data_IF_563984293197
#
_entry.id   IF_563984293197
#
_cell.length_a   1.000
_cell.length_b   1.000
_cell.length_c   1.000
_cell.angle_alpha   90.00
_cell.angle_beta   90.00
_cell.angle_gamma   90.00
#
_symmetry.space_group_name_H-M   'P 1'
#
loop_
_entity.id
_entity.type
_entity.pdbx_description
1 polymer ?
#
# COMPACT_ATOMS: atom_id res chain seq x y z
N UNK A 1 30.36 41.59 8.52
CA UNK A 1 30.80 40.08 8.56
C UNK A 1 29.79 38.71 7.26
N UNK A 2 30.45 39.25 6.13
CA UNK A 2 29.95 39.03 4.89
C UNK A 2 29.92 37.34 5.07
N UNK A 3 29.13 36.48 5.17
CA UNK A 3 29.21 34.90 5.72
C UNK A 3 28.98 33.87 4.51
N UNK A 4 28.53 35.14 3.37
CA UNK A 4 28.45 34.02 1.94
C UNK A 4 29.31 34.61 0.37
N UNK A 5 30.11 34.26 0.18
CA UNK A 5 30.74 34.14 -0.20
C UNK A 5 31.34 32.72 -1.41
N UNK A 6 30.66 32.99 -2.50
CA UNK A 6 30.80 31.90 -3.52
C UNK A 6 30.50 30.42 -3.71
N UNK A 7 30.54 29.95 -2.45
CA UNK A 7 29.98 28.88 -2.33
C UNK A 7 28.53 28.00 -3.01
N UNK A 8 28.10 29.32 -3.94
CA UNK A 8 26.65 28.84 -3.87
C UNK A 8 26.38 27.70 -4.91
N UNK A 9 27.30 27.88 -6.43
CA UNK A 9 26.64 26.70 -7.53
C UNK A 9 27.27 25.54 -6.69
N UNK A 10 28.64 25.30 -6.10
CA UNK A 10 29.04 24.13 -5.27
C UNK A 10 27.91 23.43 -4.76
N UNK A 11 27.43 24.03 -3.86
CA UNK A 11 26.23 23.80 -2.69
C UNK A 11 25.35 23.46 -3.24
N UNK A 12 24.56 23.82 -4.29
CA UNK A 12 23.59 23.71 -4.99
C UNK A 12 23.77 22.14 -6.05
N UNK A 13 25.03 21.86 -6.81
CA UNK A 13 25.48 20.77 -7.56
C UNK A 13 25.86 19.87 -6.23
N UNK A 14 26.28 20.32 -5.20
CA UNK A 14 26.38 18.68 -4.24
C UNK A 14 24.82 18.41 -3.44
N UNK A 15 24.28 19.36 -3.50
CA UNK A 15 23.10 19.35 -2.78
C UNK A 15 21.55 18.42 -4.23
N UNK A 16 21.97 18.52 -5.36
CA UNK A 16 21.11 18.01 -6.24
C UNK A 16 21.79 16.73 -6.81
N UNK A 17 23.39 16.45 -6.28
CA UNK A 17 24.08 15.15 -7.07
C UNK A 17 23.47 13.92 -5.19
N UNK A 18 23.71 15.16 -4.07
CA UNK A 18 23.04 14.12 -3.31
C UNK A 18 21.44 13.64 -3.04
N UNK A 19 20.63 14.44 -3.77
CA UNK A 19 19.24 14.21 -4.00
C UNK A 19 18.92 13.31 -4.94
N UNK A 20 20.02 13.25 -6.07
CA UNK A 20 19.62 11.84 -7.12
C UNK A 20 20.27 10.76 -6.56
N UNK A 21 21.91 10.85 -5.95
CA UNK A 21 22.23 9.52 -4.70
C UNK A 21 21.00 9.13 -4.41
N UNK A 22 20.36 9.86 -3.10
CA UNK A 22 19.26 9.01 -2.68
C UNK A 22 18.35 8.79 -2.87
N UNK A 23 17.57 9.89 -4.64
CA UNK A 23 16.53 8.86 -5.01
C UNK A 23 16.75 7.76 -5.68
N UNK A 24 17.92 7.15 -6.59
CA UNK A 24 18.49 6.14 -6.84
C UNK A 24 19.11 4.90 -5.68
N UNK A 25 19.53 4.99 -4.75
CA UNK A 25 19.17 4.30 -3.38
C UNK A 25 17.87 4.10 -2.96
N UNK A 26 17.14 5.12 -2.41
CA UNK A 26 15.38 4.90 -2.42
C UNK A 26 15.03 3.35 -3.55
N UNK A 27 14.95 4.23 -4.80
CA UNK A 27 14.54 3.13 -6.05
C UNK A 27 15.33 1.93 -6.41
N UNK A 28 16.69 1.38 -5.62
CA UNK A 28 17.40 0.39 -5.66
C UNK A 28 16.79 -1.08 -5.56
N UNK A 29 15.92 -0.88 -4.40
CA UNK A 29 15.25 -2.02 -3.93
C UNK A 29 13.63 -2.09 -4.80
N UNK A 30 13.24 -1.40 -5.72
CA UNK A 30 12.03 -1.85 -6.75
C UNK A 30 12.06 -2.49 -7.57
N UNK A 31 13.54 -3.05 -7.90
CA UNK A 31 13.54 -3.76 -9.34
C UNK A 31 13.09 -5.07 -8.89
N UNK A 32 13.62 -5.84 -7.30
CA UNK A 32 13.39 -7.24 -6.86
C UNK A 32 11.68 -8.02 -6.96
N UNK A 33 10.71 -7.36 -7.46
CA UNK A 33 9.79 -7.74 -7.23
C UNK A 33 9.14 -8.36 -8.98
N UNK A 34 10.03 -7.06 -9.85
CA UNK A 34 9.77 -7.58 -11.11
C UNK A 34 10.60 -8.37 -11.53
N UNK A 35 12.18 -8.96 -10.97
CA UNK A 35 12.70 -9.77 -11.57
C UNK A 35 12.04 -10.97 -11.10
N UNK A 36 11.44 -10.98 -10.08
CA UNK A 36 10.39 -12.33 -9.46
C UNK A 36 9.56 -12.38 -10.34
N UNK A 37 8.44 -11.73 -11.30
CA UNK A 37 7.87 -11.62 -12.10
C UNK A 37 6.26 -11.56 -11.34
N UNK A 38 6.30 -11.17 -10.02
CA UNK A 38 4.85 -10.78 -9.45
C UNK A 38 4.57 -9.36 -9.79
N UNK A 39 3.40 -9.49 -10.45
CA UNK A 39 2.46 -7.94 -10.66
C UNK A 39 2.54 -7.26 -9.94
N UNK A 40 2.41 -6.10 -9.35
CA UNK A 40 2.73 -5.14 -8.30
C UNK A 40 2.19 -3.89 -8.96
N UNK A 41 1.82 -2.60 -8.25
CA UNK A 41 1.90 -1.38 -8.03
C UNK A 41 3.72 -0.91 -8.00
N UNK A 42 3.43 0.07 -9.37
CA UNK A 42 4.76 0.98 -8.86
C UNK A 42 5.61 1.66 -7.52
N UNK A 43 5.79 1.27 -6.97
CA UNK A 43 6.23 1.41 -5.56
C UNK A 43 6.85 2.78 -5.66
N UNK A 44 6.46 4.29 -5.37
CA UNK A 44 6.62 5.58 -4.93
C UNK A 44 8.33 5.76 -4.51
N UNK A 45 9.13 6.55 -5.07
CA UNK A 45 10.47 6.87 -4.05
C UNK A 45 10.14 6.97 -2.68
N UNK A 46 11.14 6.40 -1.69
CA UNK A 46 11.02 6.05 -0.06
C UNK A 46 10.00 5.71 0.47
N UNK A 47 8.34 6.33 -0.37
CA UNK A 47 7.27 5.66 0.73
C UNK A 47 6.66 4.51 0.20
N UNK A 48 6.92 3.83 -0.97
CA UNK A 48 7.07 2.52 -1.57
C UNK A 48 5.32 3.09 -1.74
N UNK A 49 4.86 1.66 -1.42
CA UNK A 49 3.24 1.36 -1.64
C UNK A 49 2.50 1.83 -0.53
N UNK A 50 3.03 2.50 0.32
CA UNK A 50 1.97 2.67 1.12
C UNK A 50 1.22 3.78 1.25
N UNK A 51 1.35 4.47 0.20
CA UNK A 51 0.51 5.93 -0.40
C UNK A 51 -1.28 4.84 -1.01
N UNK A 52 -0.27 3.87 -1.62
CA UNK A 52 -1.54 3.14 -2.15
C UNK A 52 -2.44 2.63 -1.19
N UNK A 53 -1.88 2.57 -0.15
CA UNK A 53 -2.95 1.10 0.49
C UNK A 53 -3.47 2.45 1.81
N UNK A 54 -3.12 4.01 1.83
CA UNK A 54 -4.09 4.74 2.93
C UNK A 54 -5.01 5.60 2.31
N UNK A 55 -4.82 5.62 0.65
CA UNK A 55 -5.87 6.23 -0.14
C UNK A 55 -7.09 5.62 0.13
N UNK A 56 -8.68 6.75 0.19
CA UNK A 56 -9.35 5.57 0.07
C UNK A 56 -9.90 5.14 -1.05
N UNK A 57 -9.21 4.82 -1.98
CA UNK A 57 -9.25 4.68 -3.17
C UNK A 57 -8.62 3.26 -3.70
N UNK A 58 -7.99 2.68 -2.55
CA UNK A 58 -7.21 1.48 -2.52
C UNK A 58 -7.83 -0.01 -2.12
N UNK A 59 -7.74 -1.18 -2.58
CA UNK A 59 -8.28 -2.57 -2.11
C UNK A 59 -8.80 -2.43 -0.63
N UNK A 60 -8.48 -1.58 0.18
CA UNK A 60 -8.79 -1.19 1.67
C UNK A 60 -9.64 -0.22 1.95
N UNK A 61 -9.91 0.46 1.07
CA UNK A 61 -11.14 1.53 0.86
C UNK A 61 -12.74 1.08 0.91
N UNK A 62 -12.70 0.25 0.09
CA UNK A 62 -13.92 -0.74 -0.14
C UNK A 62 -14.03 -1.75 1.36
N UNK A 63 -12.66 -2.27 1.35
CA UNK A 63 -12.85 -3.33 2.08
C UNK A 63 -13.22 -3.24 3.76
N UNK A 64 -13.61 -1.89 4.03
CA UNK A 64 -13.74 -1.21 5.09
C UNK A 64 -15.33 -2.15 5.66
N UNK A 65 -16.44 -2.71 4.74
CA UNK A 65 -17.39 -3.49 5.01
C UNK A 65 -17.49 -5.19 5.30
N UNK A 66 -15.96 -5.74 4.69
CA UNK A 66 -15.37 -7.09 4.96
C UNK A 66 -15.93 -7.82 6.12
N UNK A 67 -15.78 -8.52 6.15
CA UNK A 67 -16.43 -9.62 7.39
C UNK A 67 -15.65 -9.41 7.99
N UNK A 68 -14.12 -9.75 7.67
CA UNK A 68 -12.48 -9.08 8.29
C UNK A 68 -12.73 -7.92 9.24
N UNK A 69 -12.80 -6.84 8.55
CA UNK A 69 -12.80 -5.89 9.33
C UNK A 69 -13.97 -5.09 9.82
N UNK A 70 -15.00 -5.82 9.56
CA UNK A 70 -16.56 -4.91 9.82
C UNK A 70 -15.92 -5.09 11.54
N UNK A 71 -16.54 -3.93 12.49
CA UNK A 71 -16.44 -4.05 14.01
C UNK A 71 -17.33 -4.40 14.36
N UNK A 72 -17.56 -5.14 15.39
CA UNK A 72 -18.78 -5.53 16.25
C UNK A 72 -20.16 -5.58 15.61
N UNK A 73 -21.17 -4.63 15.92
CA UNK A 73 -22.25 -4.48 15.54
C UNK A 73 -22.51 -5.24 14.10
N UNK A 74 -21.56 -4.27 13.38
CA UNK A 74 -21.83 -4.50 11.65
C UNK A 74 -21.27 -5.77 11.56
N UNK A 75 -20.10 -6.96 12.35
CA UNK A 75 -19.84 -7.90 12.18
C UNK A 75 -21.16 -9.04 12.40
N UNK A 76 -21.64 -8.99 13.47
CA UNK A 76 -22.78 -9.63 14.09
C UNK A 76 -23.75 -9.40 13.48
N UNK A 77 -24.23 -8.63 12.43
CA UNK A 77 -25.40 -8.44 11.74
C UNK A 77 -24.81 -9.13 10.00
N UNK A 78 -23.79 -9.07 10.03
CA UNK A 78 -23.23 -9.90 8.62
C UNK A 78 -23.19 -11.34 9.26
N UNK A 79 -22.58 -11.49 9.97
CA UNK A 79 -22.62 -13.46 10.30
C UNK A 79 -24.37 -13.93 10.84
N UNK A 80 -25.13 -13.12 11.02
CA UNK A 80 -26.69 -13.03 11.39
C UNK A 80 -27.37 -13.85 9.82
N UNK A 81 -26.84 -12.72 9.02
CA UNK A 81 -27.49 -13.09 7.76
C UNK A 81 -27.03 -13.94 6.96
N UNK A 82 -25.54 -14.35 7.42
CA UNK A 82 -24.85 -15.47 6.13
C UNK A 82 -25.06 -16.58 7.14
N UNK A 83 -25.17 -16.94 8.73
CA UNK A 83 -24.91 -18.33 8.88
C UNK A 83 -26.14 -19.62 8.69
N UNK A 84 -27.12 -18.72 8.12
CA UNK A 84 -28.48 -19.82 7.60
C UNK A 84 -28.06 -20.22 6.27
N UNK A 85 -26.94 -19.54 5.41
CA UNK A 85 -26.74 -19.91 3.95
C UNK A 85 -25.70 -21.19 4.02
N UNK A 86 -24.93 -21.32 5.79
CA UNK A 86 -23.57 -22.07 5.62
C UNK A 86 -24.49 -23.36 6.60
N UNK A 87 -25.28 -23.85 6.87
CA UNK A 87 -25.93 -24.87 7.93
C UNK A 87 -25.43 -25.97 6.83
N UNK A 88 -25.51 -27.48 7.32
CA UNK A 88 -25.41 -28.14 6.97
C UNK A 88 -26.18 -28.99 6.24
N UNK A 89 -27.88 -28.37 6.60
CA UNK A 89 -28.43 -29.07 5.88
C UNK A 89 -28.57 -28.03 4.62
N UNK A 90 -28.20 -27.11 4.05
CA UNK A 90 -27.96 -26.46 3.11
C UNK A 90 -26.66 -26.72 2.35
N UNK A 91 -26.28 -27.46 3.14
CA UNK A 91 -24.59 -27.59 2.00
C UNK A 91 -25.42 -29.00 1.86
N UNK A 92 -25.99 -29.79 2.72
CA UNK A 92 -26.27 -31.32 1.94
C UNK A 92 -27.46 -31.22 0.77
N UNK A 93 -28.40 -29.72 0.58
CA UNK A 93 -28.99 -29.52 -0.92
C UNK A 93 -28.42 -29.36 -1.72
N UNK A 94 -27.22 -28.60 -1.76
CA UNK A 94 -26.32 -28.09 -2.66
C UNK A 94 -25.74 -29.09 -3.74
N UNK A 95 -25.01 -30.30 -2.79
CA UNK A 95 -24.14 -31.16 -2.83
C UNK A 95 -25.02 -32.75 -3.99
N UNK A 96 -26.33 -32.41 -4.03
CA UNK A 96 -27.47 -33.11 -4.21
C UNK A 96 -27.48 -32.87 -5.83
#
# INVERSE_FOLDING_TARGET
>A
MDLIPNFAMETWVLVATSLVLLYIYGTHSHKLFKKLGIPGPTPLPFLGTVLFYLRPLGPMGFMKSALSFAEDEEWKRIRTLLSPAFTSVKFKEVRK
#
